data_IF_098215809465
#
_entry.id   IF_098215809465
#
_cell.length_a   1.000
_cell.length_b   1.000
_cell.length_c   1.000
_cell.angle_alpha   90.00
_cell.angle_beta   90.00
_cell.angle_gamma   90.00
#
_symmetry.space_group_name_H-M   'P 1'
#
loop_
_entity.id
_entity.type
_entity.pdbx_description
1 polymer ?
#
# COMPACT_ATOMS: atom_id res chain seq x y z
N UNK A 1 -23.76 -1.54 14.58
CA UNK A 1 -24.51 -0.15 14.79
C UNK A 1 -23.19 0.87 13.93
N UNK A 2 -22.60 1.29 14.08
CA UNK A 2 -21.37 2.27 13.39
C UNK A 2 -21.17 1.47 11.96
N UNK A 3 -21.44 0.84 11.39
CA UNK A 3 -21.02 0.05 9.93
C UNK A 3 -22.30 0.34 9.33
N UNK A 4 -23.32 0.19 10.37
CA UNK A 4 -25.02 0.35 9.37
C UNK A 4 -25.38 2.22 9.07
N UNK A 5 -25.00 2.41 10.22
CA UNK A 5 -25.29 3.98 10.45
C UNK A 5 -24.01 4.55 9.08
N UNK A 6 -22.92 4.55 9.20
CA UNK A 6 -22.37 4.51 7.86
C UNK A 6 -22.89 4.40 6.24
N UNK A 7 -23.33 3.29 6.57
CA UNK A 7 -23.90 3.04 5.39
C UNK A 7 -25.10 3.30 5.03
N UNK A 8 -26.12 3.30 5.76
CA UNK A 8 -27.64 4.83 5.62
C UNK A 8 -26.77 6.09 5.02
N UNK A 9 -25.77 7.03 5.88
CA UNK A 9 -25.18 8.04 5.35
C UNK A 9 -24.66 8.12 4.05
N UNK A 10 -24.52 6.48 3.50
CA UNK A 10 -23.56 6.63 1.92
C UNK A 10 -24.80 6.03 1.15
N UNK A 11 -25.95 6.16 1.14
CA UNK A 11 -27.28 5.70 1.01
C UNK A 11 -27.80 7.12 0.67
N UNK A 12 -27.86 7.70 1.92
CA UNK A 12 -28.61 8.95 1.79
C UNK A 12 -27.98 9.91 0.80
N UNK A 13 -26.78 9.98 1.04
CA UNK A 13 -25.63 10.74 0.27
C UNK A 13 -26.29 10.54 -1.72
N UNK A 14 -25.63 8.93 -1.83
CA UNK A 14 -25.78 9.08 -2.98
C UNK A 14 -27.54 9.03 -3.72
N UNK A 15 -28.80 8.95 -2.87
CA UNK A 15 -29.77 9.08 -3.37
C UNK A 15 -29.93 10.55 -3.76
N UNK A 16 -29.45 11.37 -3.19
CA UNK A 16 -29.54 13.06 -2.99
C UNK A 16 -28.81 13.11 -4.63
N UNK A 17 -27.28 12.85 -4.72
CA UNK A 17 -26.51 13.16 -5.82
C UNK A 17 -27.24 12.07 -7.31
N UNK A 18 -27.84 11.22 -6.56
CA UNK A 18 -28.74 10.55 -8.21
C UNK A 18 -29.45 11.55 -8.07
N UNK A 19 -30.47 12.30 -7.88
CA UNK A 19 -31.31 12.90 -8.10
C UNK A 19 -30.99 14.35 -8.79
N UNK A 20 -29.68 14.46 -8.94
CA UNK A 20 -29.01 15.52 -8.97
C UNK A 20 -28.47 15.25 -10.92
N UNK A 21 -28.69 13.97 -11.44
CA UNK A 21 -28.58 13.49 -12.69
C UNK A 21 -27.45 12.99 -12.78
N UNK A 22 -26.37 12.55 -11.55
CA UNK A 22 -24.76 12.59 -11.51
C UNK A 22 -24.83 11.22 -12.27
N UNK A 23 -23.40 10.56 -13.30
CA UNK A 23 -23.37 9.69 -13.94
C UNK A 23 -23.18 8.27 -12.82
N UNK A 24 -23.64 7.38 -13.52
CA UNK A 24 -24.14 6.33 -12.51
C UNK A 24 -22.30 5.90 -12.27
N UNK A 25 -21.37 5.80 -13.20
CA UNK A 25 -20.26 5.93 -12.55
C UNK A 25 -19.39 6.12 -11.49
N UNK A 26 -19.90 7.49 -11.29
CA UNK A 26 -19.45 8.59 -10.65
C UNK A 26 -19.82 8.45 -9.37
N UNK A 27 -21.69 7.78 -8.97
CA UNK A 27 -21.70 7.40 -7.83
C UNK A 27 -21.47 6.26 -7.19
N UNK A 28 -21.09 5.42 -8.40
CA UNK A 28 -20.59 4.08 -7.61
C UNK A 28 -19.19 4.76 -6.83
N UNK A 29 -18.38 5.14 -8.06
CA UNK A 29 -16.72 5.08 -7.75
C UNK A 29 -16.46 6.47 -6.43
N UNK A 30 -16.86 7.41 -6.18
CA UNK A 30 -17.06 8.53 -5.42
C UNK A 30 -17.78 8.52 -4.18
N UNK A 31 -19.16 8.38 -4.37
CA UNK A 31 -19.98 8.08 -3.61
C UNK A 31 -20.43 6.91 -2.84
N UNK A 32 -20.07 5.74 -3.43
CA UNK A 32 -19.99 4.26 -3.08
C UNK A 32 -21.38 3.81 -3.23
N UNK A 33 -22.70 4.28 -3.75
CA UNK A 33 -23.51 4.16 -4.37
C UNK A 33 -23.89 2.74 -5.01
N UNK A 34 -24.00 1.68 -4.74
CA UNK A 34 -24.45 0.63 -5.45
C UNK A 34 -25.14 0.60 -6.63
N UNK A 35 -24.77 0.22 -8.08
CA UNK A 35 -25.46 0.12 -9.05
C UNK A 35 -26.47 -0.48 -9.14
N UNK A 36 -26.80 -1.53 -8.73
CA UNK A 36 -28.07 -2.18 -8.17
C UNK A 36 -29.20 -0.86 -7.74
N UNK A 37 -28.86 -0.37 -7.04
CA UNK A 37 -29.80 0.40 -6.16
C UNK A 37 -29.80 1.92 -7.01
N UNK A 38 -28.73 2.35 -7.88
CA UNK A 38 -28.83 3.13 -9.06
C UNK A 38 -30.05 2.95 -10.10
N UNK A 39 -30.18 1.43 -10.64
CA UNK A 39 -30.78 0.71 -11.07
C UNK A 39 -32.33 0.92 -10.99
N UNK A 40 -32.28 0.21 -9.81
CA UNK A 40 -33.87 0.36 -9.38
C UNK A 40 -34.49 2.03 -9.27
N UNK A 41 -33.63 2.42 -8.96
CA UNK A 41 -34.19 4.05 -8.45
C UNK A 41 -34.78 4.79 -10.07
N UNK A 42 -33.21 4.33 -10.94
CA UNK A 42 -34.48 4.96 -12.03
C UNK A 42 -34.93 4.16 -13.23
N UNK A 43 -35.38 3.15 -13.17
CA UNK A 43 -36.61 2.45 -13.51
C UNK A 43 -37.74 3.06 -12.70
N UNK A 44 -37.75 3.08 -11.71
CA UNK A 44 -39.03 3.86 -10.69
C UNK A 44 -38.94 5.44 -11.39
N UNK A 45 -38.32 6.01 -11.66
CA UNK A 45 -38.27 7.62 -11.93
C UNK A 45 -38.51 7.40 -13.91
N UNK A 46 -38.34 5.91 -14.16
CA UNK A 46 -38.81 6.37 -15.71
C UNK A 46 -36.97 6.19 -16.38
N UNK A 47 -36.05 6.60 -15.80
CA UNK A 47 -34.90 7.13 -16.59
C UNK A 47 -34.01 5.71 -16.76
N UNK A 48 -33.46 5.82 -18.08
CA UNK A 48 -32.69 4.77 -18.89
C UNK A 48 -31.46 4.82 -18.74
N UNK A 49 -30.81 4.08 -18.17
CA UNK A 49 -29.03 4.05 -17.66
C UNK A 49 -28.57 3.05 -18.85
N UNK A 50 -27.73 3.53 -19.19
CA UNK A 50 -26.81 2.41 -20.09
C UNK A 50 -26.14 1.98 -19.26
N UNK A 51 -26.69 0.19 -19.10
CA UNK A 51 -25.25 -0.35 -18.10
C UNK A 51 -23.96 -0.51 -18.80
N UNK A 52 -23.82 -0.98 -20.76
CA UNK A 52 -22.53 -0.64 -21.03
C UNK A 52 -21.58 0.16 -20.91
N UNK A 53 -21.80 1.32 -20.90
CA UNK A 53 -21.60 2.38 -20.80
C UNK A 53 -21.00 2.41 -19.05
N UNK A 54 -21.56 1.81 -18.22
CA UNK A 54 -20.85 1.79 -16.33
C UNK A 54 -20.33 0.55 -16.95
N UNK A 55 -20.11 -0.64 -17.35
CA UNK A 55 -19.33 -1.57 -17.51
C UNK A 55 -17.97 -1.31 -18.09
N UNK A 56 -18.13 -0.24 -19.35
CA UNK A 56 -17.13 -0.01 -20.12
C UNK A 56 -16.24 0.82 -19.09
N UNK A 57 -16.90 2.15 -18.44
CA UNK A 57 -16.12 3.10 -17.68
C UNK A 57 -15.39 2.15 -16.00
N UNK A 58 -16.24 1.40 -16.28
CA UNK A 58 -15.74 0.50 -14.94
C UNK A 58 -14.01 -0.53 -15.49
N UNK A 59 -14.17 -0.72 -16.51
CA UNK A 59 -13.62 -2.02 -16.79
C UNK A 59 -11.84 -0.94 -17.16
N UNK A 60 -12.17 0.54 -17.71
CA UNK A 60 -11.47 1.37 -17.98
C UNK A 60 -10.70 2.38 -16.62
N UNK A 61 -11.37 2.14 -15.89
CA UNK A 61 -10.84 2.89 -14.66
C UNK A 61 -10.37 1.60 -13.65
N UNK A 62 -11.01 0.40 -13.54
CA UNK A 62 -9.83 -1.27 -13.63
C UNK A 62 -8.49 -0.88 -14.20
N UNK A 63 -8.57 -1.20 -15.55
CA UNK A 63 -7.23 -0.97 -16.62
C UNK A 63 -6.46 0.13 -16.20
N UNK A 64 -6.85 1.29 -16.12
CA UNK A 64 -6.02 2.58 -15.87
C UNK A 64 -5.57 2.39 -14.01
N UNK A 65 -6.34 1.76 -13.31
CA UNK A 65 -5.56 1.34 -11.77
C UNK A 65 -4.54 -0.09 -11.85
N UNK A 66 -4.93 -0.80 -12.95
CA UNK A 66 -4.07 -1.76 -12.86
C UNK A 66 -3.03 -1.45 -14.17
N UNK A 67 -3.06 -0.45 -14.57
CA UNK A 67 -2.22 -0.17 -15.76
C UNK A 67 -1.03 0.60 -15.06
N UNK A 68 -1.20 1.91 -13.56
CA UNK A 68 -0.83 2.14 -13.19
C UNK A 68 -0.24 1.06 -11.82
N UNK A 69 -0.62 0.47 -11.72
CA UNK A 69 0.04 -0.66 -11.15
C UNK A 69 1.34 -1.60 -11.84
N UNK A 70 0.57 -1.28 -13.13
CA UNK A 70 1.28 -2.75 -14.23
C UNK A 70 2.51 -2.09 -14.65
N UNK A 71 2.82 -0.13 -14.45
CA UNK A 71 3.76 0.57 -15.40
C UNK A 71 4.64 0.79 -14.12
N UNK A 72 4.23 0.47 -12.78
CA UNK A 72 4.66 0.89 -11.48
C UNK A 72 5.88 -0.31 -11.50
N UNK A 73 7.16 -0.09 -10.94
CA UNK A 73 8.23 -1.12 -10.97
C UNK A 73 7.88 -1.82 -9.65
N UNK A 74 7.73 -3.42 -10.16
CA UNK A 74 7.70 -4.24 -9.01
C UNK A 74 8.22 -3.30 -7.58
N UNK A 75 7.38 -3.25 -6.43
CA UNK A 75 7.68 -2.46 -5.28
C UNK A 75 6.57 -1.42 -4.74
N UNK A 76 6.01 -0.64 -6.15
CA UNK A 76 5.40 0.00 -5.96
C UNK A 76 5.49 1.60 -6.10
N UNK A 77 6.58 1.29 -6.78
CA UNK A 77 7.17 2.96 -6.97
C UNK A 77 6.49 3.75 -8.15
N UNK A 78 6.74 5.01 -8.10
CA UNK A 78 5.79 5.73 -9.10
C UNK A 78 6.82 6.18 -9.97
N UNK A 79 8.04 6.46 -10.04
CA UNK A 79 9.03 7.02 -10.85
C UNK A 79 10.78 6.20 -9.90
N UNK A 80 11.71 6.34 -10.18
CA UNK A 80 13.30 6.75 -9.52
C UNK A 80 13.92 7.39 -9.42
N UNK A 81 13.05 8.43 -8.77
CA UNK A 81 14.29 9.67 -8.65
C UNK A 81 14.48 9.17 -6.98
N UNK A 82 15.92 10.10 -7.02
CA UNK A 82 16.66 9.53 -5.55
C UNK A 82 15.22 9.75 -4.29
N UNK A 83 14.43 10.52 -3.82
CA UNK A 83 13.58 10.59 -2.90
C UNK A 83 12.87 9.69 -2.74
N UNK A 84 12.41 9.05 -4.07
CA UNK A 84 11.57 7.68 -4.21
C UNK A 84 12.50 6.37 -4.02
N UNK A 85 13.61 6.77 -4.14
CA UNK A 85 14.66 5.18 -3.87
C UNK A 85 15.03 5.32 -2.34
N UNK A 86 15.38 6.27 -2.30
CA UNK A 86 15.19 6.44 -0.41
C UNK A 86 13.77 6.18 0.35
N UNK A 87 12.77 6.83 -0.04
CA UNK A 87 11.22 6.45 0.66
C UNK A 87 11.49 4.41 0.67
N UNK A 88 11.73 4.08 -0.87
CA UNK A 88 11.62 2.51 -1.52
C UNK A 88 12.37 1.92 0.13
N UNK A 89 13.59 2.30 0.51
CA UNK A 89 14.50 1.73 1.57
C UNK A 89 14.24 1.85 2.56
N UNK A 90 13.42 2.99 2.72
CA UNK A 90 12.12 3.73 4.11
C UNK A 90 11.14 2.28 4.14
N UNK A 91 10.57 2.12 3.52
CA UNK A 91 9.63 1.36 3.17
C UNK A 91 10.06 -0.28 3.70
N UNK A 92 11.04 -0.54 3.22
CA UNK A 92 11.72 -2.36 3.90
C UNK A 92 11.74 -2.07 5.77
N UNK A 93 12.30 -1.05 6.02
CA UNK A 93 12.33 -0.69 7.29
C UNK A 93 11.44 0.01 7.98
N UNK A 94 10.51 0.12 7.47
CA UNK A 94 8.94 0.24 8.28
C UNK A 94 8.01 -1.01 8.22
N UNK A 95 8.23 -1.54 7.36
CA UNK A 95 7.82 -3.46 7.39
C UNK A 95 8.73 -3.96 8.69
N UNK A 96 9.69 -3.71 8.64
CA UNK A 96 10.51 -4.72 9.83
C UNK A 96 10.44 -4.26 11.11
N UNK A 97 10.45 -2.73 11.17
CA UNK A 97 9.69 -2.07 12.38
C UNK A 97 8.61 -2.67 12.98
N UNK A 98 7.56 -2.72 11.97
CA UNK A 98 5.99 -3.22 12.05
C UNK A 98 6.03 -4.88 12.78
N UNK A 99 7.02 -5.29 12.05
CA UNK A 99 7.26 -6.71 12.33
C UNK A 99 7.98 -6.59 14.10
N UNK A 100 8.92 -6.02 14.27
CA UNK A 100 9.85 -6.17 15.38
C UNK A 100 8.82 -5.66 16.35
N UNK A 101 8.09 -4.77 16.55
CA UNK A 101 7.32 -3.70 17.76
C UNK A 101 6.01 -4.26 17.51
N UNK A 102 4.88 -4.38 16.67
CA UNK A 102 4.11 -4.49 17.09
C UNK A 102 3.35 -6.30 16.73
N UNK A 103 3.41 -6.86 15.70
CA UNK A 103 3.24 -8.01 15.52
C UNK A 103 4.95 -8.76 14.49
N UNK A 104 5.03 -10.01 14.85
CA UNK A 104 6.02 -10.64 13.51
C UNK A 104 5.16 -11.10 12.24
N UNK A 105 4.01 -11.30 12.44
CA UNK A 105 3.39 -11.80 11.75
C UNK A 105 2.55 -10.92 10.21
N UNK A 106 3.00 -9.54 11.02
CA UNK A 106 2.66 -8.35 9.79
C UNK A 106 2.93 -8.87 8.34
N UNK A 107 2.41 -9.06 7.39
CA UNK A 107 2.65 -9.10 5.76
C UNK A 107 2.09 -7.59 5.30
N UNK A 108 2.59 -7.03 4.45
CA UNK A 108 2.54 -6.11 3.24
C UNK A 108 1.32 -6.51 2.37
N UNK A 109 -0.17 -5.45 2.46
CA UNK A 109 -0.62 -6.39 1.04
C UNK A 109 -0.74 -5.38 -0.03
N UNK A 110 0.17 -4.15 0.38
CA UNK A 110 -0.11 -2.80 -1.00
C UNK A 110 1.14 -2.20 -0.69
N UNK A 111 1.63 -1.39 -1.55
CA UNK A 111 2.45 -0.08 -1.56
C UNK A 111 2.35 0.65 -2.29
N UNK A 112 2.47 2.16 -2.32
CA UNK A 112 2.78 3.29 -3.74
C UNK A 112 3.38 3.89 -2.87
N UNK A 113 4.92 4.25 -3.27
CA UNK A 113 5.78 4.84 -3.57
C UNK A 113 6.09 5.97 -4.29
N UNK A 114 6.24 7.64 -3.91
CA UNK A 114 6.54 8.40 -4.71
C UNK A 114 7.49 9.61 -4.05
N UNK A 115 7.62 10.48 -4.30
CA UNK A 115 8.56 11.85 -3.78
C UNK A 115 8.20 12.87 -2.85
N UNK A 116 7.24 12.41 -2.17
CA UNK A 116 6.43 12.88 -1.38
C UNK A 116 6.72 12.20 0.25
N UNK A 117 6.03 10.66 -0.29
CA UNK A 117 5.81 10.67 0.76
C UNK A 117 5.75 8.18 0.16
N UNK A 118 5.95 7.44 0.98
CA UNK A 118 5.66 6.22 1.30
C UNK A 118 4.23 5.88 1.66
N UNK A 119 3.68 4.89 1.30
CA UNK A 119 2.27 4.56 1.84
C UNK A 119 2.47 2.76 2.01
N UNK A 120 2.15 2.19 2.80
CA UNK A 120 2.17 0.52 3.33
C UNK A 120 0.65 0.22 3.56
N UNK A 121 -0.21 -1.05 2.84
CA UNK A 121 -0.81 -1.35 3.63
C UNK A 121 -0.73 -2.66 3.93
N UNK A 122 -0.84 -3.05 5.36
CA UNK A 122 -0.40 -4.47 6.26
C UNK A 122 -1.31 -4.94 6.39
N UNK A 123 -1.90 -5.88 7.28
CA UNK A 123 -2.46 -6.72 7.61
C UNK A 123 -1.88 -6.37 9.09
N UNK A 124 -3.35 -6.20 10.27
CA UNK A 124 -3.40 -5.67 11.31
C UNK A 124 -4.52 -5.53 11.69
N UNK A 125 -4.97 -6.48 13.03
CA UNK A 125 -6.51 -6.86 13.38
C UNK A 125 -7.03 -5.56 14.04
N UNK A 126 -5.60 -4.43 15.00
CA UNK A 126 -6.01 -3.29 15.72
C UNK A 126 -5.81 -2.10 14.93
N UNK A 127 -5.97 -0.86 15.19
CA UNK A 127 -5.30 0.28 15.30
C UNK A 127 -4.31 0.49 16.35
N UNK A 128 -3.39 0.92 15.11
CA UNK A 128 -2.14 1.41 16.00
C UNK A 128 -2.28 2.30 17.07
N UNK A 129 -1.67 2.11 18.34
CA UNK A 129 -1.68 3.44 19.41
C UNK A 129 -0.79 4.11 18.62
N UNK A 130 -0.61 4.87 19.78
CA UNK A 130 0.24 6.58 19.32
C UNK A 130 1.32 5.89 20.08
N UNK A 131 1.36 5.35 21.07
CA UNK A 131 2.79 4.06 21.67
C UNK A 131 3.73 3.06 20.64
N UNK A 132 3.09 2.51 20.08
CA UNK A 132 3.28 1.45 18.97
C UNK A 132 3.88 2.31 17.41
N UNK A 133 3.21 3.40 17.04
CA UNK A 133 3.39 3.86 16.08
C UNK A 133 4.91 5.05 16.36
N UNK A 134 4.88 5.49 17.58
CA UNK A 134 6.29 6.38 18.01
C UNK A 134 7.49 5.63 18.38
N UNK A 135 7.34 4.08 19.03
CA UNK A 135 8.26 3.18 18.95
C UNK A 135 8.42 2.64 17.34
N UNK A 136 7.64 2.22 16.58
CA UNK A 136 7.81 1.92 14.93
C UNK A 136 8.86 2.84 14.62
N UNK A 137 8.87 4.81 14.39
CA UNK A 137 9.21 5.61 14.24
C UNK A 137 10.66 5.68 14.16
N UNK A 138 10.85 5.29 16.23
CA UNK A 138 12.07 5.57 16.50
C UNK A 138 13.10 3.76 16.47
N UNK A 139 12.72 3.49 16.22
CA UNK A 139 12.98 2.10 16.02
C UNK A 139 13.97 1.96 14.41
N UNK A 140 12.90 2.41 13.14
CA UNK A 140 13.16 2.99 12.39
C UNK A 140 14.49 4.01 11.75
N UNK A 141 14.17 5.06 12.81
CA UNK A 141 15.06 6.31 12.87
C UNK A 141 16.63 5.40 13.66
N UNK A 142 16.31 4.76 14.54
CA UNK A 142 17.41 4.17 14.90
C UNK A 142 18.45 3.25 14.32
N UNK A 143 17.63 2.19 13.17
CA UNK A 143 18.29 1.51 12.22
C UNK A 143 18.79 2.50 11.19
N UNK A 144 18.46 3.63 10.59
CA UNK A 144 18.75 4.98 9.68
C UNK A 144 20.19 5.65 10.57
N UNK A 145 20.30 5.76 11.72
CA UNK A 145 21.52 5.92 12.41
C UNK A 145 22.63 4.74 12.85
N UNK A 146 22.22 3.72 12.52
CA UNK A 146 23.22 2.70 12.84
C UNK A 146 24.41 2.80 11.42
N UNK A 147 23.85 3.41 10.14
CA UNK A 147 24.64 3.51 8.65
C UNK A 147 24.62 2.07 8.16
N UNK A 148 23.11 0.98 8.06
CA UNK A 148 23.15 -0.19 7.50
C UNK A 148 23.43 -0.11 6.44
N UNK A 149 24.32 -1.19 5.68
CA UNK A 149 24.10 -1.43 4.58
C UNK A 149 23.53 -2.23 3.35
N UNK A 150 23.06 -2.01 2.72
CA UNK A 150 21.64 -2.23 1.57
C UNK A 150 22.37 -2.77 0.89
N UNK A 151 22.33 -4.46 0.47
CA UNK A 151 22.60 -5.07 -0.42
C UNK A 151 21.81 -5.98 -1.49
N UNK A 152 21.86 -5.94 -2.62
CA UNK A 152 21.70 -6.73 -3.46
C UNK A 152 21.87 -8.16 -3.92
N UNK A 153 21.43 -9.45 -3.57
CA UNK A 153 21.34 -10.56 -4.24
C UNK A 153 20.97 -10.87 -5.01
N UNK A 154 21.46 -11.75 -6.16
CA UNK A 154 20.44 -12.66 -7.11
C UNK A 154 20.95 -13.84 -7.45
N UNK A 155 19.73 -15.00 -7.04
CA UNK A 155 19.64 -16.27 -6.78
C UNK A 155 18.62 -16.90 -7.13
N UNK A 156 18.45 -18.31 -7.86
CA UNK A 156 17.18 -19.01 -7.63
C UNK A 156 16.05 -18.59 -6.79
N UNK A 157 14.91 -18.63 -7.32
CA UNK A 157 13.97 -19.09 -6.48
C UNK A 157 13.49 -19.86 -5.28
N UNK A 158 14.16 -20.68 -5.75
CA UNK A 158 14.36 -21.62 -4.82
C UNK A 158 15.06 -21.60 -4.02
N UNK A 159 15.87 -21.05 -3.82
CA UNK A 159 17.01 -21.49 -2.83
C UNK A 159 16.85 -19.64 -1.68
N UNK A 160 16.17 -18.71 -2.64
CA UNK A 160 15.66 -17.78 -2.04
C UNK A 160 14.53 -17.85 -1.47
N UNK A 161 13.91 -18.75 -1.41
CA UNK A 161 12.42 -18.72 -0.68
C UNK A 161 12.98 -19.48 0.66
N UNK A 162 13.87 -20.50 0.78
CA UNK A 162 14.50 -20.89 2.03
C UNK A 162 15.21 -20.23 3.04
N UNK A 163 15.23 -18.67 2.86
CA UNK A 163 15.74 -17.67 2.95
C UNK A 163 14.86 -17.51 4.09
N UNK A 164 13.77 -16.81 4.15
CA UNK A 164 12.39 -16.92 4.69
C UNK A 164 12.19 -15.10 4.39
N UNK A 165 12.71 -14.66 3.40
CA UNK A 165 12.54 -13.68 3.02
C UNK A 165 11.07 -13.31 2.88
N UNK A 166 10.78 -11.72 3.06
CA UNK A 166 9.60 -11.28 2.67
C UNK A 166 9.12 -11.33 1.10
N UNK A 167 7.78 -11.49 0.96
CA UNK A 167 7.46 -11.88 -0.83
C UNK A 167 6.28 -10.59 -0.51
N UNK A 168 5.98 -10.54 -2.00
CA UNK A 168 4.91 -9.80 -2.30
C UNK A 168 3.86 -10.15 -2.01
N UNK A 169 2.66 -9.99 -1.32
CA UNK A 169 1.45 -10.73 -1.96
C UNK A 169 1.01 -11.17 -3.02
N UNK A 170 0.96 -11.71 -3.72
CA UNK A 170 0.41 -12.20 -5.43
C UNK A 170 1.43 -11.80 -6.54
N UNK A 171 2.71 -11.72 -5.94
CA UNK A 171 3.59 -11.69 -7.19
C UNK A 171 3.84 -12.59 -7.53
N UNK A 172 3.76 -12.57 -8.92
CA UNK A 172 4.71 -14.21 -9.70
C UNK A 172 5.95 -13.99 -10.17
N UNK A 173 6.89 -14.61 -9.27
CA UNK A 173 8.00 -14.38 -9.42
C UNK A 173 9.05 -15.20 -10.54
N UNK A 174 9.80 -14.76 -11.71
CA UNK A 174 10.71 -15.42 -12.40
C UNK A 174 11.65 -16.93 -11.57
N UNK A 175 12.22 -17.39 -12.21
CA UNK A 175 13.29 -18.27 -11.91
C UNK A 175 14.61 -17.82 -10.81
N UNK A 176 14.97 -16.91 -11.20
CA UNK A 176 15.95 -15.85 -10.66
C UNK A 176 15.42 -14.81 -10.06
N UNK A 177 16.03 -14.76 -8.76
CA UNK A 177 14.79 -13.52 -8.08
C UNK A 177 16.07 -12.37 -7.73
N UNK A 178 15.80 -11.16 -6.85
CA UNK A 178 16.60 -10.18 -6.09
C UNK A 178 15.88 -9.81 -5.22
N UNK A 179 16.82 -10.12 -3.91
CA UNK A 179 16.36 -10.23 -2.47
C UNK A 179 17.11 -8.41 -2.19
N UNK A 180 17.21 -7.43 -1.91
CA UNK A 180 17.91 -7.17 -0.93
C UNK A 180 17.59 -7.03 1.11
N UNK A 181 18.48 -7.52 1.08
CA UNK A 181 18.98 -6.91 2.66
C UNK A 181 19.45 -5.94 3.41
N UNK A 182 19.06 -5.50 4.12
CA UNK A 182 19.40 -4.53 4.88
C UNK A 182 20.04 -5.42 6.42
N UNK A 183 21.29 -5.10 6.58
CA UNK A 183 22.52 -5.99 7.28
C UNK A 183 23.20 -4.98 8.05
N UNK A 184 23.46 -4.98 9.06
CA UNK A 184 24.27 -4.30 9.99
C UNK A 184 25.75 -4.98 9.86
N UNK A 185 26.62 -4.33 10.90
CA UNK A 185 28.11 -4.80 10.24
C UNK A 185 28.42 -5.93 10.89
N UNK A 186 27.68 -6.54 11.28
CA UNK A 186 28.41 -8.31 11.79
C UNK A 186 27.49 -9.29 10.70
N UNK A 187 26.79 -8.63 9.54
CA UNK A 187 26.06 -9.27 8.27
C UNK A 187 24.63 -9.97 8.80
N UNK A 188 24.50 -9.79 10.42
CA UNK A 188 22.53 -10.00 10.46
C UNK A 188 21.87 -9.21 9.42
N UNK A 189 20.62 -9.91 8.99
CA UNK A 189 19.76 -9.21 8.21
C UNK A 189 18.73 -8.58 9.60
N UNK A 190 18.71 -7.11 9.38
CA UNK A 190 17.60 -6.63 9.72
C UNK A 190 16.05 -6.75 8.75
N UNK A 191 16.47 -6.18 7.64
CA UNK A 191 15.28 -6.55 6.61
C UNK A 191 15.69 -7.73 5.37
N UNK A 192 14.91 -8.51 5.24
CA UNK A 192 15.24 -9.36 3.69
C UNK A 192 14.06 -9.32 2.81
N UNK A 193 14.14 -9.01 1.95
CA UNK A 193 12.32 -8.89 1.06
C UNK A 193 12.83 -9.12 0.07
N UNK A 194 12.17 -10.32 -1.32
CA UNK A 194 12.34 -9.45 -2.54
C UNK A 194 11.76 -8.55 -3.40
N UNK A 195 12.87 -8.02 -3.91
CA UNK A 195 12.32 -6.78 -4.14
C UNK A 195 13.15 -6.52 -5.53
N UNK A 196 12.91 -5.94 -6.48
CA UNK A 196 13.37 -5.70 -7.54
C UNK A 196 14.04 -4.22 -7.72
N UNK A 197 13.89 -3.38 -6.69
CA UNK A 197 14.69 -2.19 -6.40
C UNK A 197 14.29 -1.18 -7.03
N UNK A 198 15.03 0.37 -7.18
CA UNK A 198 16.30 0.12 -6.69
C UNK A 198 16.51 0.80 -5.21
N UNK A 199 17.64 0.83 -4.78
CA UNK A 199 17.64 1.10 -3.11
C UNK A 199 19.13 1.92 -3.30
N UNK A 200 18.68 2.86 -2.24
CA UNK A 200 20.09 3.22 -1.50
C UNK A 200 21.54 2.41 -1.24
N UNK A 201 22.47 2.50 -1.18
CA UNK A 201 23.33 1.69 -0.55
C UNK A 201 23.46 1.54 0.88
N UNK A 202 23.39 2.49 1.72
CA UNK A 202 23.54 2.88 3.17
C UNK A 202 21.94 3.66 3.94
N UNK A 203 21.29 3.20 4.93
CA UNK A 203 20.50 3.53 5.15
C UNK A 203 20.67 5.60 5.78
N UNK A 204 21.72 5.47 5.90
CA UNK A 204 22.25 6.99 6.90
C UNK A 204 22.23 8.05 5.57
N UNK A 205 21.95 7.34 4.37
CA UNK A 205 20.86 8.33 3.34
C UNK A 205 20.11 8.82 3.50
N UNK A 206 19.23 8.45 3.98
CA UNK A 206 17.27 8.37 4.52
C UNK A 206 17.01 9.50 5.01
N UNK A 207 17.97 10.34 6.28
CA UNK A 207 17.57 11.00 7.07
C UNK A 207 16.66 11.01 7.73
N UNK A 208 15.61 11.92 8.45
CA UNK A 208 14.68 11.26 9.83
C UNK A 208 13.45 10.82 9.00
N UNK A 209 12.96 9.94 9.67
CA UNK A 209 11.78 8.65 9.49
C UNK A 209 10.46 9.49 10.34
N UNK A 210 9.23 9.83 9.54
CA UNK A 210 8.38 9.64 10.05
C UNK A 210 6.95 9.88 9.54
N UNK A 211 6.29 8.72 10.32
CA UNK A 211 5.28 8.16 10.07
C UNK A 211 3.93 9.79 10.59
N UNK A 212 3.07 10.53 9.01
CA UNK A 212 2.45 11.16 8.81
C UNK A 212 1.05 10.37 9.10
N UNK A 213 0.36 9.18 9.17
CA UNK A 213 -0.73 8.73 9.22
C UNK A 213 -0.88 7.33 9.70
N UNK A 214 -1.89 6.78 9.88
CA UNK A 214 -2.56 5.65 10.52
C UNK A 214 -4.13 5.87 10.34
N UNK A 215 -4.50 4.65 9.07
CA UNK A 215 -5.69 4.44 8.85
C UNK A 215 -6.73 3.02 8.34
N UNK A 216 -7.56 2.81 8.87
CA UNK A 216 -8.10 1.45 8.66
C UNK A 216 -8.39 1.77 6.65
N UNK A 217 -8.05 0.55 5.90
CA UNK A 217 -8.66 0.68 4.21
C UNK A 217 -10.01 -0.19 4.35
N UNK A 218 -9.63 -1.94 4.80
CA UNK A 218 -10.59 -2.57 5.07
C UNK A 218 -10.37 -3.67 6.51
N UNK A 219 -11.50 -4.16 6.50
CA UNK A 219 -10.85 -5.76 7.51
C UNK A 219 -9.85 -6.19 7.63
N UNK A 220 -9.43 -6.16 8.86
CA UNK A 220 -8.25 -6.97 9.40
C UNK A 220 -6.78 -5.89 8.38
N UNK A 221 -7.11 -5.17 7.61
CA UNK A 221 -6.05 -3.87 6.58
C UNK A 221 -6.19 -2.86 7.56
N UNK A 222 -4.59 -2.25 7.64
CA UNK A 222 -4.13 -1.00 8.28
C UNK A 222 -3.35 -0.15 7.00
N UNK A 223 -3.17 1.25 7.18
CA UNK A 223 -2.48 1.80 6.17
C UNK A 223 -1.94 2.88 6.81
N UNK A 224 -0.50 2.87 6.69
CA UNK A 224 0.60 4.26 7.32
C UNK A 224 0.92 4.87 5.82
N UNK A 225 1.15 6.04 6.03
CA UNK A 225 1.69 7.22 5.25
C UNK A 225 3.35 7.32 5.97
N UNK A 226 4.04 7.63 5.50
CA UNK A 226 5.38 8.12 6.21
C UNK A 226 6.11 8.90 5.24
N UNK A 227 7.35 9.89 5.45
CA UNK A 227 8.21 10.86 4.89
C UNK A 227 9.55 10.46 5.61
N UNK A 228 10.12 11.28 4.66
CA UNK A 228 11.47 11.23 4.95
C UNK A 228 11.65 12.66 5.40
N UNK A 229 12.51 13.29 6.39
CA UNK A 229 12.72 14.87 6.41
C UNK A 229 14.50 14.87 7.22
#
# INVERSE_FOLDING_TARGET
EKEEKKFRETLNKGMKEFEKGIDPFILFTTYGFPIELTLELAKEKGIKINIEDFKNKMKEHQSLSQTSSAGMFKGGLANHDEKTICLHTAHHLLLAGLQNIVNKDIKQRGSNINEERLRMDFLCDHKLTDEEKKKVEDWVNEKINLSLNVIRHEMPLIEAQKLGAEMEFGAKYPDIVSLYFIEDKDGNPISKEFCGGPHIKNTSELGTFKIQKEEAVAAGIRRIKAVLV
#
